data_IF_789070621944
#
_entry.id   IF_789070621944
#
_cell.length_a   1.000
_cell.length_b   1.000
_cell.length_c   1.000
_cell.angle_alpha   90.00
_cell.angle_beta   90.00
_cell.angle_gamma   90.00
#
_symmetry.space_group_name_H-M   'P 1'
#
loop_
_entity.id
_entity.type
_entity.pdbx_description
1 polymer ?
#
# COMPACT_ATOMS: atom_id res chain seq x y z
N UNK A 1 -23.69 -5.62 3.88
CA UNK A 1 -22.30 -4.58 4.71
C UNK A 1 -21.74 -5.94 5.27
N UNK A 2 -20.53 -6.64 4.78
CA UNK A 2 -19.88 -8.13 5.00
C UNK A 2 -18.99 -7.38 6.35
N UNK A 3 -19.12 -8.41 7.31
CA UNK A 3 -18.34 -8.34 8.61
C UNK A 3 -16.70 -8.39 8.48
N UNK A 4 -16.02 -8.66 6.90
CA UNK A 4 -15.09 -8.50 6.40
C UNK A 4 -14.24 -6.86 6.29
N UNK A 5 -15.63 -6.56 5.46
CA UNK A 5 -15.53 -5.02 5.67
C UNK A 5 -15.35 -3.96 6.60
N UNK A 6 -16.35 -4.37 7.40
CA UNK A 6 -16.31 -3.23 8.67
C UNK A 6 -15.20 -3.50 9.22
N UNK A 7 -14.59 -4.52 9.38
CA UNK A 7 -13.29 -5.11 10.00
C UNK A 7 -11.66 -4.14 9.52
N UNK A 8 -11.96 -4.05 7.83
CA UNK A 8 -11.13 -3.63 6.93
C UNK A 8 -11.55 -2.29 7.45
N UNK A 9 -12.51 -1.50 7.43
CA UNK A 9 -12.81 -0.12 7.59
C UNK A 9 -12.12 0.25 8.95
N UNK A 10 -12.12 -0.56 10.32
CA UNK A 10 -11.72 -0.01 11.20
C UNK A 10 -10.12 -0.15 11.24
N UNK A 11 -9.76 -0.99 11.02
CA UNK A 11 -7.91 -1.44 10.66
C UNK A 11 -7.22 -0.49 10.14
N UNK A 12 -8.05 0.56 8.67
CA UNK A 12 -7.41 1.76 8.72
C UNK A 12 -8.31 3.14 9.05
N UNK A 13 -8.62 2.70 10.06
CA UNK A 13 -9.96 4.03 10.64
C UNK A 13 -8.66 4.14 11.92
N UNK A 14 -8.06 3.42 12.43
CA UNK A 14 -6.96 3.21 13.96
C UNK A 14 -5.73 3.91 13.56
N UNK A 15 -5.40 4.61 13.65
CA UNK A 15 -4.16 6.08 13.63
C UNK A 15 -2.71 5.01 14.02
N UNK A 16 -2.91 3.95 14.53
CA UNK A 16 -1.89 3.19 15.23
C UNK A 16 -1.18 2.32 14.29
N UNK A 17 -2.34 1.48 13.24
CA UNK A 17 -2.06 0.69 11.85
C UNK A 17 -2.15 1.76 10.80
N UNK A 18 -2.94 2.13 10.27
CA UNK A 18 -2.65 2.92 9.23
C UNK A 18 -2.04 4.33 9.50
N UNK A 19 -1.43 5.53 8.38
CA UNK A 19 -1.09 6.57 8.54
C UNK A 19 -1.98 6.96 7.50
N UNK A 20 -1.55 8.55 7.11
CA UNK A 20 -2.06 9.32 6.13
C UNK A 20 -0.98 9.67 5.08
N UNK A 21 -1.51 9.44 3.87
CA UNK A 21 -0.98 9.20 2.73
C UNK A 21 -1.36 9.78 1.35
N UNK A 22 -0.67 10.84 0.21
CA UNK A 22 -1.49 11.27 -0.61
C UNK A 22 -1.14 10.43 -2.07
N UNK A 23 -2.51 9.76 -2.46
CA UNK A 23 -1.92 9.16 -3.76
C UNK A 23 -2.69 9.95 -4.69
N UNK A 24 -1.61 9.87 -5.93
CA UNK A 24 -1.59 10.62 -7.04
C UNK A 24 -1.63 9.12 -8.47
N UNK A 25 -2.84 9.50 -9.04
CA UNK A 25 -2.70 8.36 -10.13
C UNK A 25 -1.94 9.42 -11.23
N UNK A 26 -1.38 8.50 -11.87
CA UNK A 26 -0.82 9.33 -12.91
C UNK A 26 -1.66 10.30 -13.57
N UNK A 27 -0.93 11.11 -13.67
CA UNK A 27 -1.07 12.40 -14.41
C UNK A 27 -2.75 13.41 -13.54
N UNK A 28 -2.80 12.19 -12.69
CA UNK A 28 -4.07 12.19 -11.63
C UNK A 28 -4.54 13.84 -10.51
N UNK A 29 -5.89 14.09 -10.16
CA UNK A 29 -5.26 14.67 -8.51
C UNK A 29 -5.22 14.02 -7.80
N UNK A 30 -4.21 14.50 -6.97
CA UNK A 30 -4.03 14.41 -5.37
C UNK A 30 -5.32 14.14 -4.60
N UNK A 31 -5.41 12.56 -3.78
CA UNK A 31 -6.44 11.91 -2.32
C UNK A 31 -5.98 11.51 -1.78
N UNK A 32 -6.74 12.09 -0.40
CA UNK A 32 -5.93 11.60 0.84
C UNK A 32 -6.65 10.34 1.20
N UNK A 33 -5.55 9.93 1.62
CA UNK A 33 -6.04 7.90 1.97
C UNK A 33 -5.50 7.93 2.66
N UNK A 34 -5.37 6.51 2.92
CA UNK A 34 -5.00 5.48 4.88
C UNK A 34 -3.75 4.69 3.96
N UNK A 35 -2.86 3.95 4.53
CA UNK A 35 -2.13 3.22 3.98
C UNK A 35 -1.44 2.12 5.22
N UNK A 36 -1.66 1.25 5.21
CA UNK A 36 -1.07 0.07 6.75
C UNK A 36 0.54 -0.19 5.42
N UNK A 37 1.34 0.10 6.69
CA UNK A 37 2.53 -0.61 6.11
C UNK A 37 2.85 -1.63 6.67
N UNK A 38 3.13 -2.62 5.58
CA UNK A 38 3.77 -3.89 5.84
C UNK A 38 5.45 -3.86 6.17
N UNK A 39 5.68 -4.08 7.78
CA UNK A 39 6.98 -4.36 8.13
C UNK A 39 7.32 -5.64 7.31
N UNK A 40 8.16 -5.20 7.00
CA UNK A 40 9.70 -6.09 5.93
C UNK A 40 9.88 -7.38 7.09
N UNK A 41 9.13 -8.12 7.79
CA UNK A 41 9.37 -9.65 8.28
C UNK A 41 9.96 -10.18 7.50
N UNK A 42 9.57 -10.08 6.03
CA UNK A 42 9.55 -11.34 4.78
C UNK A 42 11.28 -11.81 4.66
N UNK A 43 11.78 -12.44 5.03
CA UNK A 43 13.05 -13.39 5.08
C UNK A 43 12.33 -13.75 3.72
N UNK A 44 12.72 -13.71 1.95
CA UNK A 44 12.52 -14.83 1.28
C UNK A 44 13.96 -14.94 1.36
N UNK A 45 14.53 -16.37 1.47
CA UNK A 45 15.59 -16.78 1.88
C UNK A 45 15.91 -16.93 0.14
N UNK A 46 16.92 -16.99 -0.54
CA UNK A 46 17.43 -17.31 -1.62
C UNK A 46 18.69 -18.30 -1.56
N UNK A 47 19.50 -19.22 -1.27
CA UNK A 47 20.26 -19.34 -1.27
C UNK A 47 21.34 -18.31 0.63
N UNK A 48 22.88 -18.72 0.61
CA UNK A 48 23.22 -17.71 1.28
C UNK A 48 23.67 -16.36 1.37
N UNK A 49 22.55 -15.74 0.43
CA UNK A 49 22.35 -14.29 -0.06
C UNK A 49 21.39 -13.20 0.77
N UNK A 50 21.73 -12.97 1.83
CA UNK A 50 20.96 -12.01 2.75
C UNK A 50 20.39 -10.67 1.60
N UNK A 51 19.45 -11.00 0.49
CA UNK A 51 18.97 -10.05 -0.54
C UNK A 51 18.12 -8.97 0.53
N UNK A 52 18.97 -8.12 1.17
CA UNK A 52 17.63 -7.23 1.82
C UNK A 52 17.25 -6.16 0.76
N UNK A 53 15.94 -6.27 -0.22
CA UNK A 53 15.35 -5.40 -0.23
C UNK A 53 14.64 -4.61 0.52
N UNK A 54 15.07 -3.26 0.22
CA UNK A 54 14.03 -1.82 0.65
C UNK A 54 13.25 -1.41 0.14
N UNK A 55 12.32 -2.53 -0.70
CA UNK A 55 10.70 -2.79 -1.16
C UNK A 55 9.59 -2.23 0.01
N UNK A 56 9.88 -0.85 -0.08
CA UNK A 56 8.36 -0.82 1.34
C UNK A 56 7.59 -1.34 0.28
N UNK A 57 6.30 -2.26 1.54
CA UNK A 57 5.17 -2.51 0.93
C UNK A 57 4.14 -1.90 1.63
N UNK A 58 3.06 -1.43 1.25
CA UNK A 58 1.82 -0.71 1.53
C UNK A 58 0.49 -1.18 1.10
N UNK A 59 -0.30 -1.49 2.31
CA UNK A 59 -1.52 -1.85 1.94
C UNK A 59 -2.50 -1.07 1.78
N UNK A 60 -3.57 -0.26 0.60
CA UNK A 60 -4.31 0.56 -0.21
C UNK A 60 -5.62 -0.13 -0.08
N UNK A 61 -6.46 0.67 0.22
CA UNK A 61 -8.35 0.27 0.16
C UNK A 61 -8.30 0.26 -1.14
N UNK A 62 -9.49 -0.59 -1.49
CA UNK A 62 -10.23 -0.30 -2.45
C UNK A 62 -11.05 1.09 -2.87
N UNK A 63 -12.02 1.11 -1.90
CA UNK A 63 -12.35 2.12 -1.66
C UNK A 63 -12.20 3.39 -1.72
N UNK A 64 -10.98 3.35 -1.24
CA UNK A 64 -9.98 5.11 -1.78
C UNK A 64 -9.66 4.93 -2.84
N UNK A 65 -8.42 3.81 -3.00
CA UNK A 65 -7.91 3.59 -3.97
C UNK A 65 -8.63 2.66 -5.34
N UNK A 66 -9.39 2.90 -6.37
CA UNK A 66 -10.14 1.94 -7.05
C UNK A 66 -9.53 0.70 -8.00
N UNK A 67 -8.44 1.31 -9.02
CA UNK A 67 -7.65 1.09 -9.34
C UNK A 67 -5.87 1.29 -9.57
N UNK A 68 -4.94 1.15 -8.57
CA UNK A 68 -3.87 1.28 -8.57
C UNK A 68 -2.66 0.95 -9.63
N UNK A 69 -1.69 1.59 -9.72
CA UNK A 69 -1.43 1.75 -11.59
C UNK A 69 0.04 1.36 -10.68
N UNK A 70 0.51 0.38 -11.90
CA UNK A 70 2.59 0.70 -11.81
C UNK A 70 3.05 2.45 -11.97
N UNK A 71 3.77 2.93 -11.79
CA UNK A 71 3.76 4.77 -12.07
C UNK A 71 2.81 5.42 -11.38
N UNK A 72 1.82 5.10 -10.79
CA UNK A 72 1.28 6.12 -9.69
C UNK A 72 2.06 6.47 -8.27
N UNK A 73 1.56 7.95 -8.15
CA UNK A 73 2.43 8.75 -6.55
C UNK A 73 2.05 8.22 -5.40
N UNK A 74 2.67 7.95 -4.63
CA UNK A 74 2.20 7.55 -3.18
C UNK A 74 3.14 8.44 -2.08
N UNK A 75 2.46 9.32 -1.60
CA UNK A 75 4.03 10.34 -0.49
C UNK A 75 3.01 9.67 1.00
N UNK A 76 4.06 9.74 1.75
CA UNK A 76 3.39 9.20 2.97
C UNK A 76 4.56 9.99 4.17
N UNK A 77 4.34 10.35 5.05
CA UNK A 77 4.99 11.30 5.95
C UNK A 77 6.18 12.15 5.01
N UNK A 78 5.71 12.94 4.03
CA UNK A 78 6.74 13.74 3.22
C UNK A 78 7.58 13.19 2.41
N UNK A 79 7.45 11.67 2.52
CA UNK A 79 8.54 10.93 1.29
C UNK A 79 7.28 10.72 0.37
N UNK A 80 8.11 10.53 -0.80
CA UNK A 80 7.38 10.15 -2.38
C UNK A 80 7.70 8.74 -2.54
N UNK A 81 6.94 8.18 -3.21
CA UNK A 81 7.08 6.46 -3.45
C UNK A 81 6.41 7.01 -4.66
N UNK A 82 6.46 5.82 -5.93
CA UNK A 82 6.11 5.46 -6.70
C UNK A 82 5.81 3.86 -7.02
N UNK A 83 4.47 3.38 -7.23
CA UNK A 83 4.00 1.90 -7.32
C UNK A 83 5.07 1.14 -8.54
N UNK A 84 5.24 0.22 -8.10
CA UNK A 84 6.42 -0.69 -8.90
C UNK A 84 5.49 -1.51 -8.81
N UNK A 85 5.75 -2.76 -9.83
CA UNK A 85 5.18 -3.99 -10.24
C UNK A 85 3.37 -3.64 -10.19
N UNK A 86 2.74 -5.28 -10.64
CA UNK A 86 1.13 -4.86 -10.65
C UNK A 86 0.71 -5.07 -9.06
N UNK A 87 -0.19 -3.62 -8.50
CA UNK A 87 -0.78 -4.41 -7.52
C UNK A 87 -1.54 -5.38 -7.54
N UNK A 88 -1.48 -6.03 -6.32
CA UNK A 88 -1.97 -7.53 -6.01
C UNK A 88 -3.62 -6.95 -5.11
N UNK A 89 -4.37 -7.40 -5.47
CA UNK A 89 -5.61 -7.39 -5.01
C UNK A 89 -5.72 -8.64 -3.86
N UNK A 90 -6.92 -8.63 -2.80
CA UNK A 90 -6.72 -9.66 -1.74
C UNK A 90 -8.20 -10.32 -2.20
N UNK A 91 -8.25 -11.45 -1.27
CA UNK A 91 -9.25 -12.26 -1.77
C UNK A 91 -10.58 -12.12 -1.60
N UNK A 92 -11.02 -10.68 -0.81
CA UNK A 92 -11.77 -10.39 -0.26
C UNK A 92 -12.18 -9.19 -1.10
N UNK A 93 -11.41 -8.71 -1.85
CA UNK A 93 -11.45 -7.58 -3.15
C UNK A 93 -11.49 -6.03 -1.82
N UNK A 94 -11.37 -5.84 -1.24
CA UNK A 94 -11.41 -5.16 0.03
C UNK A 94 -9.83 -4.05 -0.22
N UNK A 95 -8.55 -4.47 -0.32
CA UNK A 95 -7.50 -4.18 -0.08
C UNK A 95 -6.79 -4.46 -1.48
N UNK A 96 -5.95 -3.80 -1.80
CA UNK A 96 -4.53 -3.75 -2.99
C UNK A 96 -3.21 -3.76 -1.78
N UNK A 97 -2.15 -4.74 -2.64
CA UNK A 97 -0.98 -5.05 -1.84
C UNK A 97 -0.29 -4.38 -2.97
N UNK A 98 0.70 -3.06 -2.34
CA UNK A 98 1.69 -2.61 -3.86
C UNK A 98 3.24 -2.49 -3.08
N UNK A 99 3.57 -3.14 -3.77
CA UNK A 99 5.56 -2.60 -3.85
C UNK A 99 5.68 -1.65 -4.23
N UNK A 100 6.48 -0.64 -3.47
CA UNK A 100 6.79 1.27 -3.73
C UNK A 100 8.00 0.85 -3.44
N UNK A 101 8.70 2.18 -4.71
CA UNK A 101 10.16 2.04 -4.20
C UNK A 101 10.00 3.77 -4.90
N UNK A 102 11.54 4.37 -3.72
CA UNK A 102 11.75 6.18 -3.99
C UNK A 102 11.27 6.52 -5.23
N UNK A 103 10.64 7.85 -5.15
CA UNK A 103 10.27 8.74 -6.71
C UNK A 103 11.82 8.99 -7.21
#
# INVERSE_FOLDING_TARGET
>A
MSVFAAAIDNLFADPNIARDATYVADGGTPVLVRVVTRRADEVTGFGDARLWSETTRVDLRVAEVPAPRPGDRIEIEGEAFLIQGEPMRDRERLVWTVDLRPA
#
